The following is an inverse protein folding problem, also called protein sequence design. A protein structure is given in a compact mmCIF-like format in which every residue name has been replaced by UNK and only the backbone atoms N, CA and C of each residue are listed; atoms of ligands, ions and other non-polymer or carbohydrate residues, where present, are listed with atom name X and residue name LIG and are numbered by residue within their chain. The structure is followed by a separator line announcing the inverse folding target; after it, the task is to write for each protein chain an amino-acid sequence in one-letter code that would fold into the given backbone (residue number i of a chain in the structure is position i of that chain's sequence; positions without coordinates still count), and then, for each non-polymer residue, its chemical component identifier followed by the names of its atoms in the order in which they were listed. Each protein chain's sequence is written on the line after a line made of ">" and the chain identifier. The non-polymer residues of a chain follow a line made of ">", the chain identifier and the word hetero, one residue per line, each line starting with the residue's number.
data_IF_923787409993
#
_entry.id   IF_923787409993
#
_cell.length_a   1.000
_cell.length_b   1.000
_cell.length_c   1.000
_cell.angle_alpha   90.00
_cell.angle_beta   90.00
_cell.angle_gamma   90.00
#
_symmetry.space_group_name_H-M   'P 1'
#
loop_
_entity.id
_entity.type
_entity.pdbx_description
1 polymer ?
#
# COMPACT_ATOMS: atom_id res chain seq x y z
N UNK A 1 1.39 -21.50 3.02
CA UNK A 1 0.85 -20.06 2.75
C UNK A 1 1.58 -19.35 2.63
N UNK A 2 1.28 -19.13 1.81
CA UNK A 2 1.94 -17.68 1.02
C UNK A 2 1.73 -16.39 1.99
N UNK A 3 2.92 -15.60 2.47
CA UNK A 3 2.94 -14.56 3.53
C UNK A 3 3.30 -13.14 2.70
N UNK A 4 2.37 -12.50 2.27
CA UNK A 4 2.81 -11.11 0.97
C UNK A 4 3.47 -10.39 2.26
N UNK A 5 4.85 -9.63 1.54
CA UNK A 5 5.65 -8.70 2.23
C UNK A 5 5.32 -7.53 1.72
N UNK A 6 4.36 -6.88 3.09
CA UNK A 6 3.74 -5.16 2.24
C UNK A 6 4.86 -3.96 2.78
N UNK A 7 4.83 -3.09 2.41
CA UNK A 7 6.14 -1.94 2.72
C UNK A 7 4.52 -1.43 3.56
N UNK A 8 4.61 -0.51 4.72
CA UNK A 8 3.66 0.28 5.59
C UNK A 8 3.99 1.30 5.69
N UNK A 9 2.68 2.70 5.14
CA UNK A 9 3.49 3.67 5.30
C UNK A 9 2.30 4.54 5.83
N UNK A 10 2.64 5.03 6.85
CA UNK A 10 1.06 6.08 7.17
C UNK A 10 1.74 7.74 6.56
N UNK A 11 0.74 8.27 6.16
CA UNK A 11 1.15 9.95 5.14
C UNK A 11 0.03 10.77 5.71
N UNK A 12 0.10 12.00 5.91
CA UNK A 12 -0.84 13.01 6.49
C UNK A 12 0.21 14.33 7.61
N UNK A 13 -0.79 15.57 6.72
CA UNK A 13 0.62 16.72 7.03
C UNK A 13 0.49 16.91 8.62
N UNK A 14 -0.36 16.49 9.36
CA UNK A 14 -0.40 16.98 11.05
C UNK A 14 0.14 16.16 12.15
N UNK A 15 1.44 15.66 11.55
CA UNK A 15 2.36 14.80 12.22
C UNK A 15 2.93 15.56 13.08
N UNK A 16 3.12 17.01 13.07
CA UNK A 16 4.28 17.35 13.85
C UNK A 16 3.57 18.18 14.98
N UNK A 17 2.72 17.02 15.91
CA UNK A 17 2.15 17.33 17.30
C UNK A 17 1.23 18.49 17.02
N UNK A 18 0.35 18.93 16.03
CA UNK A 18 -0.75 19.48 16.12
C UNK A 18 -2.02 18.84 16.97
N UNK A 19 -2.51 19.10 17.60
CA UNK A 19 -3.40 18.51 18.95
C UNK A 19 -4.68 19.16 18.75
N UNK A 20 -5.70 18.50 18.33
CA UNK A 20 -7.61 18.61 17.79
C UNK A 20 -7.54 18.98 19.49
N UNK A 21 -9.09 20.20 19.51
CA UNK A 21 -9.12 20.76 20.57
C UNK A 21 -9.56 20.06 21.58
N UNK A 22 -9.49 19.02 22.20
CA UNK A 22 -9.58 18.49 23.17
C UNK A 22 -8.05 17.59 23.08
N UNK A 23 -6.78 18.31 23.13
CA UNK A 23 -5.55 17.85 23.03
C UNK A 23 -5.28 16.59 22.58
N UNK A 24 -5.40 15.93 21.57
CA UNK A 24 -5.31 14.44 21.04
C UNK A 24 -4.46 15.15 19.94
N UNK A 25 -3.52 14.59 19.55
CA UNK A 25 -2.35 14.45 18.65
C UNK A 25 -3.88 13.69 17.23
N UNK A 26 -3.65 14.93 15.82
CA UNK A 26 -4.04 14.43 14.67
C UNK A 26 -4.08 13.08 14.25
N UNK A 27 -2.81 12.53 14.46
CA UNK A 27 -2.27 10.65 13.77
C UNK A 27 -2.82 10.20 14.80
N UNK A 28 -3.60 9.41 14.61
CA UNK A 28 -4.09 8.32 15.88
C UNK A 28 -3.11 7.45 15.34
N UNK A 29 -2.15 6.83 16.42
CA UNK A 29 -1.32 5.71 16.53
C UNK A 29 -2.00 4.50 17.43
N UNK A 30 -2.92 4.89 17.65
CA UNK A 30 -3.92 3.41 18.53
C UNK A 30 -4.61 2.80 17.20
N UNK A 31 -5.42 3.67 16.19
CA UNK A 31 -5.76 3.33 14.57
C UNK A 31 -4.33 2.87 13.96
N UNK A 32 -3.50 3.15 13.98
CA UNK A 32 -2.10 2.79 13.28
C UNK A 32 -1.65 0.99 13.64
N UNK A 33 -1.53 1.35 14.76
CA UNK A 33 -1.11 0.06 15.72
C UNK A 33 -2.10 -0.63 15.53
N UNK A 34 -3.69 -0.51 15.42
CA UNK A 34 -4.71 -1.71 14.85
C UNK A 34 -4.54 -1.80 13.80
N UNK A 35 -4.62 -0.93 12.51
CA UNK A 35 -3.95 -1.79 11.31
C UNK A 35 -3.43 -2.61 11.05
N UNK A 36 -2.28 -2.07 11.48
CA UNK A 36 -1.02 -2.94 11.64
C UNK A 36 -1.06 -4.35 12.08
N UNK A 37 -1.65 -4.79 13.51
CA UNK A 37 -2.59 -5.88 13.92
C UNK A 37 -3.28 -6.69 13.09
N UNK A 38 -4.22 -6.08 12.28
CA UNK A 38 -5.07 -6.18 11.50
C UNK A 38 -4.75 -7.00 10.16
N UNK A 39 -3.61 -6.50 9.57
CA UNK A 39 -2.97 -7.36 8.47
C UNK A 39 -1.91 -8.22 8.74
N UNK A 40 -1.57 -8.66 10.21
CA UNK A 40 -0.46 -9.20 11.17
C UNK A 40 -1.17 -10.13 10.99
N UNK A 41 -2.14 -10.57 11.64
CA UNK A 41 -3.19 -11.27 12.18
C UNK A 41 -4.04 -11.80 10.86
N UNK A 42 -4.52 -11.32 9.69
CA UNK A 42 -4.42 -11.48 8.27
C UNK A 42 -3.59 -12.45 7.53
N UNK A 43 -2.18 -12.60 7.94
CA UNK A 43 -1.25 -13.08 7.24
C UNK A 43 -0.49 -12.05 6.22
N UNK A 44 -1.06 -10.63 6.56
CA UNK A 44 0.58 -9.77 5.76
C UNK A 44 1.76 -9.60 6.66
N UNK A 45 2.33 -9.74 5.94
CA UNK A 45 3.57 -9.14 6.67
C UNK A 45 4.09 -7.46 6.47
N UNK A 46 4.07 -6.60 7.47
CA UNK A 46 4.47 -5.20 7.16
C UNK A 46 5.80 -5.22 7.41
N UNK A 47 6.10 -4.00 6.95
CA UNK A 47 7.35 -3.42 6.59
C UNK A 47 7.24 -2.30 6.94
N UNK A 48 7.56 -1.61 7.83
CA UNK A 48 7.57 -0.43 8.73
C UNK A 48 8.11 0.91 7.98
N UNK A 49 7.58 1.77 8.28
CA UNK A 49 8.16 3.17 7.80
C UNK A 49 8.17 4.25 8.92
N UNK A 50 8.88 4.60 9.60
CA UNK A 50 9.02 5.22 11.28
C UNK A 50 8.49 6.37 11.16
N UNK A 51 8.48 7.40 10.10
CA UNK A 51 8.14 8.61 9.48
C UNK A 51 6.83 8.16 9.14
N UNK A 52 6.03 9.24 10.04
CA UNK A 52 4.87 10.01 8.73
C UNK A 52 5.40 10.10 7.97
N UNK A 53 4.83 10.31 6.84
CA UNK A 53 5.33 11.06 5.30
C UNK A 53 4.36 12.27 4.71
N UNK A 54 4.76 13.69 5.57
CA UNK A 54 4.24 14.70 5.05
C UNK A 54 4.97 15.72 3.89
N UNK A 55 5.91 15.64 3.59
CA UNK A 55 6.87 16.32 2.40
C UNK A 55 7.11 15.48 1.79
N UNK A 56 7.65 16.08 0.23
CA UNK A 56 8.78 15.81 -0.98
C UNK A 56 9.94 14.67 -0.67
N UNK A 57 10.36 15.03 0.20
CA UNK A 57 11.53 14.91 0.92
C UNK A 57 11.63 13.17 1.48
N UNK A 58 10.39 13.43 2.66
CA UNK A 58 10.11 12.22 3.33
C UNK A 58 9.36 11.11 2.34
N UNK A 59 8.44 11.72 1.01
CA UNK A 59 7.88 10.91 0.45
C UNK A 59 8.73 9.99 -0.25
N UNK A 60 10.20 10.66 -0.91
CA UNK A 60 10.86 10.16 -1.55
C UNK A 60 11.59 8.98 -0.58
N UNK A 61 12.58 9.52 0.48
CA UNK A 61 12.90 8.26 1.19
C UNK A 61 12.20 7.44 1.85
N UNK A 62 10.69 7.49 1.77
CA UNK A 62 10.14 5.83 2.25
C UNK A 62 9.64 5.21 0.96
N UNK A 63 9.35 5.89 0.07
CA UNK A 63 8.87 4.95 -1.13
C UNK A 63 10.27 4.53 -1.90
N UNK A 64 11.71 5.22 -1.65
CA UNK A 64 13.16 4.63 -2.09
C UNK A 64 13.06 3.12 -1.66
N UNK A 65 13.00 3.11 0.22
CA UNK A 65 13.45 2.44 1.07
C UNK A 65 12.34 1.28 0.54
N UNK A 66 11.27 1.03 0.74
CA UNK A 66 10.44 0.56 0.24
C UNK A 66 10.37 0.05 -1.56
N UNK A 67 11.29 0.51 -2.13
CA UNK A 67 11.27 0.14 -3.85
C UNK A 67 12.64 -0.96 -3.57
N UNK A 68 13.82 -0.35 -2.76
CA UNK A 68 14.70 -0.79 -2.69
C UNK A 68 15.27 -2.55 -1.63
N UNK A 69 14.04 -2.66 -1.00
CA UNK A 69 13.83 -4.00 -0.39
C UNK A 69 13.04 -5.07 -1.40
N UNK A 70 14.30 -5.98 -1.81
CA UNK A 70 13.79 -6.80 -2.42
C UNK A 70 12.41 -7.71 -1.73
N UNK A 71 12.34 -7.83 -0.51
CA UNK A 71 10.81 -8.55 0.42
C UNK A 71 9.76 -7.66 0.09
N UNK A 72 9.51 -6.66 -0.42
CA UNK A 72 8.51 -6.16 -0.46
C UNK A 72 8.22 -6.02 -1.53
N UNK A 73 6.68 -6.23 -1.60
CA UNK A 73 5.76 -6.80 -2.84
C UNK A 73 5.05 -5.62 -3.40
N UNK A 74 4.61 -5.14 -2.10
CA UNK A 74 3.85 -3.92 -2.51
C UNK A 74 3.72 -3.15 -1.43
N UNK A 75 2.83 -1.36 -1.37
CA UNK A 75 2.75 -0.76 -0.46
C UNK A 75 1.83 -0.45 -0.24
N UNK A 76 1.70 -0.28 0.98
CA UNK A 76 0.12 -0.22 1.21
C UNK A 76 0.42 1.55 2.33
N UNK A 77 -0.13 2.16 1.72
CA UNK A 77 -0.24 3.94 2.33
C UNK A 77 -1.45 4.10 2.92
N UNK A 78 -1.12 4.26 3.93
CA UNK A 78 -2.59 4.69 5.24
C UNK A 78 -2.45 6.00 5.36
N UNK A 79 -3.61 6.50 4.97
CA UNK A 79 -4.02 7.93 5.12
C UNK A 79 -4.11 8.05 6.24
N UNK A 80 -3.53 9.02 7.45
CA UNK A 80 -3.59 9.39 8.76
C UNK A 80 -4.15 10.62 8.77
N UNK A 81 -3.73 11.43 8.03
CA UNK A 81 -4.95 12.83 7.80
C UNK A 81 -5.08 13.60 6.59
N UNK A 82 -5.58 14.73 6.30
CA UNK A 82 -4.65 15.37 5.08
C UNK A 82 -3.70 15.61 4.49
N UNK A 83 -3.15 15.60 3.52
CA UNK A 83 -2.01 15.33 2.12
C UNK A 83 -2.46 16.52 1.01
N UNK A 84 -0.90 16.69 1.18
CA UNK A 84 -0.50 17.57 -0.06
C UNK A 84 -0.09 16.17 -0.95
N UNK A 85 -1.33 16.14 -1.77
CA UNK A 85 -0.95 15.00 -3.19
C UNK A 85 0.26 14.96 -3.87
N UNK A 86 0.69 16.13 -4.40
CA UNK A 86 1.68 16.87 -5.08
C UNK A 86 3.17 16.28 -4.30
N UNK A 87 3.26 16.00 -3.16
CA UNK A 87 4.55 16.15 -2.28
C UNK A 87 4.70 14.09 -2.58
N UNK A 88 3.32 13.37 -2.68
CA UNK A 88 3.68 12.23 -2.47
C UNK A 88 3.66 11.41 -4.09
N UNK A 89 2.90 11.84 -5.42
CA UNK A 89 2.82 11.46 -6.65
C UNK A 89 4.23 11.02 -7.34
N UNK A 90 4.70 12.07 -7.23
CA UNK A 90 6.23 11.51 -7.86
C UNK A 90 7.36 10.16 -7.21
N UNK A 91 7.04 10.23 -5.80
CA UNK A 91 7.34 8.71 -5.19
C UNK A 91 6.88 8.09 -5.77
N UNK A 92 5.27 8.03 -5.62
CA UNK A 92 4.37 6.61 -5.52
C UNK A 92 4.91 6.09 -6.99
N UNK A 93 4.83 7.05 -8.47
CA UNK A 93 4.43 6.66 -9.28
C UNK A 93 6.19 5.72 -9.69
N UNK A 94 7.55 6.78 -9.34
CA UNK A 94 8.72 6.18 -9.42
C UNK A 94 8.56 4.55 -8.33
N UNK A 95 7.73 4.25 -8.10
CA UNK A 95 8.20 2.88 -6.73
C UNK A 95 6.99 2.12 -7.73
N UNK A 96 5.96 2.46 -8.35
CA UNK A 96 5.04 1.38 -9.13
C UNK A 96 5.90 1.12 -10.12
N UNK A 97 6.71 2.10 -10.84
CA UNK A 97 7.04 1.66 -12.23
C UNK A 97 8.44 0.79 -12.08
N UNK A 98 8.74 -0.11 -10.44
CA UNK A 98 9.33 -1.55 -10.68
C UNK A 98 8.16 -2.59 -10.82
N UNK A 99 6.95 -2.20 -10.88
CA UNK A 99 6.11 -3.58 -10.84
C UNK A 99 5.60 -3.68 -9.99
N UNK A 100 5.59 -3.35 -8.59
CA UNK A 100 5.39 -3.11 -7.43
C UNK A 100 4.18 -2.95 -7.00
N UNK A 101 3.51 -3.35 -6.28
CA UNK A 101 1.48 -2.74 -6.26
C UNK A 101 1.34 -1.63 -5.42
N UNK A 102 0.44 -1.00 -5.79
CA UNK A 102 0.13 0.19 -4.51
C UNK A 102 -0.96 0.07 -4.30
N UNK A 103 -1.31 0.17 -2.79
CA UNK A 103 -2.60 0.17 -2.55
C UNK A 103 -2.81 1.25 -1.68
N UNK A 104 -3.74 2.23 -1.55
CA UNK A 104 -4.53 3.16 -0.61
C UNK A 104 -5.24 3.21 0.36
N UNK A 105 -5.13 2.91 1.54
CA UNK A 105 -5.73 2.90 2.94
C UNK A 105 -6.60 3.65 3.33
N UNK A 106 -7.68 3.93 3.66
CA UNK A 106 -8.80 4.93 4.32
C UNK A 106 -9.45 4.57 5.46
N UNK A 107 -9.13 4.99 6.78
CA UNK A 107 -10.29 4.54 7.86
C UNK A 107 -11.63 5.57 7.73
N UNK A 108 -12.96 5.17 7.83
CA UNK A 108 -13.74 5.98 8.19
C UNK A 108 -13.23 7.68 9.59
N UNK A 109 -13.77 8.02 9.74
CA UNK A 109 -13.98 8.65 10.77
C UNK A 109 -13.35 10.52 9.96
N UNK A 110 -13.74 11.63 10.91
CA UNK A 110 -12.92 13.02 10.53
C UNK A 110 -12.21 13.45 10.84
N UNK A 111 -11.33 12.92 11.87
CA UNK A 111 -10.14 13.42 12.56
C UNK A 111 -9.42 13.43 11.35
N UNK A 112 -8.41 14.79 11.50
CA UNK A 112 -7.87 15.30 10.35
C UNK A 112 -7.96 14.97 8.93
N UNK A 113 -9.31 15.15 8.89
CA UNK A 113 -9.86 15.02 7.25
C UNK A 113 -9.19 13.81 6.66
N UNK A 114 -8.68 12.54 7.26
CA UNK A 114 -8.55 11.42 6.55
C UNK A 114 -9.09 10.97 5.48
N UNK A 115 -10.76 10.60 5.55
CA UNK A 115 -10.85 10.57 4.57
C UNK A 115 -11.10 11.41 3.52
N UNK A 116 -10.35 12.43 3.20
CA UNK A 116 -10.22 13.83 2.46
C UNK A 116 -8.92 13.13 2.20
N UNK A 117 -7.98 13.20 2.55
CA UNK A 117 -6.36 12.77 2.10
C UNK A 117 -6.38 11.58 1.43
N UNK A 118 -6.85 10.39 1.73
CA UNK A 118 -7.30 9.63 0.72
C UNK A 118 -7.58 9.77 -0.62
N UNK A 119 -8.42 10.27 -0.77
CA UNK A 119 -9.79 10.38 -1.69
C UNK A 119 -8.98 11.63 -2.61
N UNK A 120 -8.27 12.78 -1.74
CA UNK A 120 -7.39 13.28 -2.95
C UNK A 120 -6.28 12.89 -3.46
N UNK A 121 -5.34 12.17 -2.41
CA UNK A 121 -3.96 11.09 -3.07
C UNK A 121 -4.53 10.02 -4.11
N UNK A 122 -5.62 9.59 -4.01
CA UNK A 122 -6.29 8.68 -5.08
C UNK A 122 -7.41 9.06 -6.49
N UNK A 123 -7.84 10.41 -6.19
CA UNK A 123 -7.61 11.12 -7.70
C UNK A 123 -6.75 11.38 -8.30
N UNK A 124 -5.80 12.09 -7.60
CA UNK A 124 -4.42 12.83 -8.46
C UNK A 124 -3.59 11.37 -8.91
N UNK A 125 -3.57 10.16 -8.23
CA UNK A 125 -2.97 9.26 -9.07
C UNK A 125 -3.25 8.36 -10.02
N UNK A 126 -5.18 8.38 -9.87
CA UNK A 126 -6.09 8.43 -11.25
C UNK A 126 -5.64 9.03 -12.30
N UNK A 127 -6.03 10.71 -12.22
CA UNK A 127 -4.98 11.67 -12.92
C UNK A 127 -4.10 11.29 -13.89
N UNK A 128 -3.33 10.93 -13.14
CA UNK A 128 -1.68 10.81 -13.97
C UNK A 128 -1.68 9.10 -14.23
N UNK A 129 -2.42 8.08 -14.21
CA UNK A 129 -2.75 7.21 -14.90
C UNK A 129 -1.54 6.24 -13.76
N UNK A 130 -1.48 6.31 -12.70
CA UNK A 130 -1.13 4.89 -12.24
C UNK A 130 -2.19 4.25 -11.13
N UNK A 131 -1.60 2.77 -11.94
CA UNK A 131 -2.52 1.78 -11.34
C UNK A 131 -1.98 1.52 -9.55
N UNK A 132 -3.40 1.81 -9.10
CA UNK A 132 -3.61 1.28 -7.19
C UNK A 132 -4.65 1.13 -6.80
N UNK A 133 -5.01 0.12 -6.50
CA UNK A 133 -5.84 -0.17 -5.54
C UNK A 133 -6.26 1.02 -4.03
N UNK A 134 -7.14 1.33 -3.84
CA UNK A 134 -8.38 2.24 -2.99
C UNK A 134 -8.89 1.27 -2.30
N UNK A 135 -9.20 1.32 -0.71
CA UNK A 135 -9.85 0.47 0.11
C UNK A 135 -10.63 1.81 1.20
N UNK A 136 -11.57 1.81 1.30
CA UNK A 136 -12.40 2.52 2.65
C UNK A 136 -12.91 1.68 3.05
N UNK A 137 -12.20 2.13 4.17
CA UNK A 137 -12.81 0.33 5.23
C UNK A 137 -12.29 0.74 6.54
N UNK A 138 -12.78 0.08 7.48
CA UNK A 138 -11.86 0.14 8.75
C UNK A 138 -11.44 -1.13 9.06
N UNK A 139 -10.26 -0.99 10.16
CA UNK A 139 -9.28 -2.07 10.36
C UNK A 139 -10.13 -3.51 11.54
N UNK A 140 -11.38 -3.22 11.92
CA UNK A 140 -11.94 -4.07 12.40
C UNK A 140 -13.12 -4.68 11.39
N UNK A 141 -13.80 -3.80 10.17
CA UNK A 141 -14.27 -4.59 9.25
C UNK A 141 -13.49 -5.87 8.80
N UNK A 142 -13.68 -6.96 8.52
CA UNK A 142 -12.92 -8.22 7.64
C UNK A 142 -13.17 -8.54 6.78
N UNK A 143 -13.80 -7.93 6.34
CA UNK A 143 -14.62 -7.80 4.28
C UNK A 143 -13.56 -7.03 4.10
N UNK A 144 -13.82 -5.22 4.19
CA UNK A 144 -12.47 -4.37 4.03
C UNK A 144 -11.27 -4.95 4.38
N UNK A 145 -10.73 -5.78 5.33
CA UNK A 145 -9.08 -5.85 5.41
C UNK A 145 -8.87 -7.09 4.35
N UNK A 146 -10.01 -8.05 3.90
CA UNK A 146 -10.22 -8.94 2.74
C UNK A 146 -9.44 -8.86 1.34
N UNK A 147 -10.41 -7.20 1.43
CA UNK A 147 -9.74 -6.41 -0.06
C UNK A 147 -8.19 -6.12 0.23
N UNK A 148 -7.78 -5.84 0.83
CA UNK A 148 -6.17 -5.43 1.02
C UNK A 148 -5.54 -6.82 1.09
N UNK A 149 -5.70 -7.68 1.86
CA UNK A 149 -4.73 -9.01 1.71
C UNK A 149 -4.97 -9.80 0.68
N UNK A 150 -5.90 -9.51 -0.17
CA UNK A 150 -6.17 -10.56 -1.34
C UNK A 150 -5.32 -9.50 -2.40
N UNK A 151 -4.76 -8.02 -2.07
CA UNK A 151 -4.50 -7.58 -3.82
C UNK A 151 -2.85 -7.60 -3.11
N UNK A 152 -2.61 -7.70 -1.55
CA UNK A 152 -1.12 -8.33 -0.93
C UNK A 152 -0.80 -9.34 -1.45
N UNK A 153 -1.75 -10.20 -1.51
CA UNK A 153 -1.15 -11.87 -1.83
C UNK A 153 -1.06 -11.53 -3.58
N UNK A 154 -1.64 -11.01 -3.99
CA UNK A 154 -1.88 -10.45 -6.01
C UNK A 154 -0.63 -9.79 -6.56
N UNK A 155 -0.20 -8.89 -5.36
CA UNK A 155 1.03 -8.16 -5.50
C UNK A 155 2.49 -9.29 -4.95
N UNK A 156 2.41 -10.10 -4.51
CA UNK A 156 3.42 -11.19 -4.00
C UNK A 156 3.28 -12.53 -5.32
N UNK A 157 2.14 -12.48 -5.61
CA UNK A 157 2.33 -13.87 -6.45
C UNK A 157 2.78 -13.40 -7.86
N UNK A 158 2.46 -12.08 -8.66
CA UNK A 158 3.25 -11.31 -9.81
C UNK A 158 5.01 -11.50 -9.40
N UNK A 159 5.07 -10.70 -8.07
CA UNK A 159 6.45 -10.89 -8.21
C UNK A 159 7.21 -11.97 -7.67
N UNK A 160 6.56 -13.14 -7.57
CA UNK A 160 7.67 -13.90 -7.23
C UNK A 160 7.51 -15.29 -8.86
N UNK A 161 6.30 -14.83 -9.55
CA UNK A 161 6.64 -14.93 -11.10
C UNK A 161 7.40 -14.08 -11.60
N UNK A 162 7.54 -12.95 -11.11
CA UNK A 162 8.86 -12.05 -12.16
C UNK A 162 10.03 -12.74 -12.13
N UNK A 163 10.53 -12.73 -13.58
CA UNK A 163 11.84 -13.34 -13.74
C UNK A 163 12.38 -14.72 -13.22
N UNK A 164 10.65 -15.67 -13.17
CA UNK A 164 10.52 -17.02 -12.83
C UNK A 164 10.65 -17.90 -14.28
N UNK A 165 11.31 -18.69 -13.91
CA UNK A 165 11.06 -20.18 -15.66
C UNK A 165 10.26 -20.82 -15.41
N UNK A 166 9.66 -21.04 -16.38
CA UNK A 166 8.27 -21.72 -16.67
C UNK A 166 9.15 -22.94 -17.02
N UNK A 167 9.78 -24.11 -17.25
CA UNK A 167 10.23 -25.06 -17.48
C UNK A 167 9.53 -26.11 -18.49
N UNK A 168 9.51 -26.26 -19.49
CA UNK A 168 8.37 -27.17 -20.38
C UNK A 168 9.24 -28.77 -20.70
N UNK A 169 9.00 -29.58 -20.31
CA UNK A 169 9.22 -31.07 -20.98
C UNK A 169 8.24 -31.83 -21.64
N UNK A 170 8.52 -31.86 -23.13
CA UNK A 170 7.64 -32.47 -24.57
C UNK A 170 6.90 -31.36 -25.12
N UNK A 171 6.32 -31.46 -25.79
CA UNK A 171 5.54 -30.38 -26.89
C UNK A 171 4.06 -30.70 -26.53
N UNK A 172 3.23 -30.03 -27.68
CA UNK A 172 1.90 -30.38 -27.80
C UNK A 172 1.26 -31.86 -27.79
N UNK A 173 0.67 -32.12 -26.72
CA UNK A 173 0.28 -33.73 -26.87
C UNK A 173 -0.99 -33.47 -27.43
N UNK A 174 -1.21 -34.53 -28.43
CA UNK A 174 -2.18 -34.82 -29.21
C UNK A 174 -2.95 -33.48 -29.85
N UNK A 175 -2.17 -32.45 -30.07
CA UNK A 175 -2.39 -31.41 -30.96
C UNK A 175 -3.28 -30.37 -29.55
N UNK A 176 -3.14 -30.18 -28.60
CA UNK A 176 -3.90 -29.31 -27.62
C UNK A 176 -3.28 -28.05 -27.69
N UNK A 177 -3.97 -26.85 -28.09
CA UNK A 177 -3.73 -26.16 -28.23
C UNK A 177 -2.76 -25.59 -26.92
N UNK A 178 -2.80 -25.59 -25.56
CA UNK A 178 -1.87 -25.51 -24.88
C UNK A 178 -1.14 -26.73 -24.34
N UNK A 179 -0.04 -26.89 -24.53
CA UNK A 179 1.39 -27.37 -25.04
C UNK A 179 2.28 -26.92 -25.60
N UNK A 180 2.34 -26.26 -25.98
CA UNK A 180 3.93 -26.07 -26.51
C UNK A 180 4.55 -24.82 -25.71
N UNK A 181 5.73 -25.49 -25.40
CA UNK A 181 6.26 -24.00 -25.36
C UNK A 181 6.90 -23.00 -25.83
#
# INVERSE_FOLDING_TARGET
>A
MITPTAGFIVYGVHKDGLRDPMGTPFIDDALVAKSKKALVDAGVAPVEHDVVVASKAEAKTALKKMKDDDRVDCVILLSGTWVWAAHMVAAIRDFAMTGKGVLIWTHPGSQGWRPVGGLVLHGALMEIGVDHKFVYGAADDPAEVAKIVSFCRAAHLKQLLNMSTIGAFGGRGMGQTCGAA
#
